data_IF_622476486342
#
_entry.id   IF_622476486342
#
_cell.length_a   1.000
_cell.length_b   1.000
_cell.length_c   1.000
_cell.angle_alpha   90.00
_cell.angle_beta   90.00
_cell.angle_gamma   90.00
#
_symmetry.space_group_name_H-M   'P 1'
#
loop_
_entity.id
_entity.type
_entity.pdbx_description
1 polymer ?
#
# COMPACT_ATOMS: atom_id res chain seq x y z
N UNK A 1 5.96 -10.56 6.82
CA UNK A 1 5.87 -11.88 6.99
C UNK A 1 4.12 -12.09 7.25
N UNK A 2 3.81 -11.10 7.84
CA UNK A 2 1.76 -11.35 8.10
C UNK A 2 1.45 -11.23 6.32
N UNK A 3 1.46 -10.34 6.31
CA UNK A 3 0.89 -9.45 4.63
C UNK A 3 1.32 -10.61 3.49
N UNK A 4 2.43 -11.64 3.58
CA UNK A 4 2.46 -12.52 2.31
C UNK A 4 1.77 -14.01 2.65
N UNK A 5 1.42 -14.50 3.82
CA UNK A 5 0.87 -15.31 4.13
C UNK A 5 -0.92 -14.92 3.71
N UNK A 6 -1.32 -13.67 3.92
CA UNK A 6 -2.55 -13.42 3.36
C UNK A 6 -2.35 -13.54 1.96
N UNK A 7 -1.64 -13.16 1.33
CA UNK A 7 -1.45 -12.67 0.04
C UNK A 7 -1.58 -14.15 -1.26
N UNK A 8 -0.70 -15.04 -0.04
CA UNK A 8 -0.50 -16.42 -0.68
C UNK A 8 -2.05 -17.36 -0.44
N UNK A 9 -2.29 -17.06 0.62
CA UNK A 9 -3.60 -17.38 0.63
C UNK A 9 -5.14 -16.80 0.20
N UNK A 10 -5.00 -15.51 -0.68
CA UNK A 10 -5.69 -15.05 -1.33
C UNK A 10 -5.81 -16.09 -2.88
N UNK A 11 -4.48 -15.92 -3.06
CA UNK A 11 -4.12 -16.68 -4.69
C UNK A 11 -4.59 -18.09 -4.43
N UNK A 12 -4.49 -18.77 -3.36
CA UNK A 12 -5.05 -20.38 -3.32
C UNK A 12 -6.54 -20.17 -3.33
N UNK A 13 -6.81 -19.23 -2.57
CA UNK A 13 -8.86 -18.92 -3.10
C UNK A 13 -9.35 -18.65 -4.57
N UNK A 14 -8.31 -17.57 -5.30
CA UNK A 14 -8.65 -17.62 -6.75
C UNK A 14 -8.52 -18.85 -7.36
N UNK A 15 -7.72 -19.75 -7.21
CA UNK A 15 -7.22 -21.04 -8.16
C UNK A 15 -8.50 -21.94 -8.03
N UNK A 16 -8.62 -22.22 -6.35
CA UNK A 16 -9.61 -23.38 -5.98
C UNK A 16 -10.55 -23.04 -4.49
N UNK A 17 -12.06 -21.86 -5.06
CA UNK A 17 -12.53 -21.17 -3.90
C UNK A 17 -13.22 -22.48 -3.01
N UNK A 18 -14.00 -23.66 -3.09
CA UNK A 18 -14.22 -24.70 -2.58
C UNK A 18 -13.52 -25.52 -1.91
N UNK A 19 -11.82 -25.80 -2.39
CA UNK A 19 -11.48 -26.54 -1.41
C UNK A 19 -10.69 -25.47 -0.40
N UNK A 20 -10.84 -23.72 -0.60
CA UNK A 20 -10.33 -22.93 0.19
C UNK A 20 -10.71 -22.63 1.57
N UNK A 21 -11.90 -22.72 1.33
CA UNK A 21 -12.81 -22.87 2.46
C UNK A 21 -13.80 -23.51 3.52
N UNK A 22 -14.26 -24.76 2.60
CA UNK A 22 -14.19 -26.25 3.03
C UNK A 22 -13.67 -27.49 2.84
N UNK A 23 -12.82 -27.43 2.42
CA UNK A 23 -11.42 -27.94 2.35
C UNK A 23 -12.50 -29.78 1.60
N UNK A 24 -12.37 -30.99 2.15
CA UNK A 24 -12.54 -32.04 1.59
C UNK A 24 -13.75 -32.31 2.87
N UNK A 25 -14.67 -31.39 2.97
CA UNK A 25 -16.05 -31.60 3.39
C UNK A 25 -16.65 -32.01 2.52
N UNK A 26 -17.79 -33.20 3.68
CA UNK A 26 -19.06 -33.82 2.57
C UNK A 26 -19.52 -33.82 3.76
N UNK A 27 -21.17 -33.33 3.93
CA UNK A 27 -22.32 -33.72 4.63
C UNK A 27 -22.92 -35.15 4.34
N UNK A 28 -23.97 -35.37 4.93
CA UNK A 28 -24.93 -36.69 4.56
C UNK A 28 -25.97 -35.90 4.44
N UNK A 29 -27.02 -36.00 3.32
CA UNK A 29 -28.09 -35.40 3.30
C UNK A 29 -29.12 -36.58 2.73
N UNK A 30 -30.37 -36.11 3.78
CA UNK A 30 -31.47 -37.67 3.49
C UNK A 30 -32.32 -36.68 1.96
N UNK A 31 -32.07 -37.63 1.08
CA UNK A 31 -32.96 -37.36 0.15
C UNK A 31 -34.32 -38.24 0.55
N UNK A 32 -35.58 -37.50 -0.13
CA UNK A 32 -36.90 -38.06 0.17
C UNK A 32 -37.66 -39.65 -0.23
N UNK A 33 -36.53 -40.93 0.21
CA UNK A 33 -36.79 -42.12 0.16
C UNK A 33 -36.15 -43.06 1.20
N UNK A 34 -35.15 -42.41 2.45
CA UNK A 34 -34.52 -42.64 3.06
C UNK A 34 -33.12 -42.66 2.71
N UNK A 35 -32.93 -42.44 1.64
CA UNK A 35 -31.35 -42.80 0.97
C UNK A 35 -30.46 -41.70 1.19
N UNK A 36 -29.25 -41.78 1.91
CA UNK A 36 -28.52 -40.81 2.20
C UNK A 36 -27.27 -40.71 1.17
N UNK A 37 -27.22 -39.57 0.47
CA UNK A 37 -26.50 -39.11 -0.43
C UNK A 37 -25.14 -38.35 0.02
N UNK A 38 -24.52 -38.44 -0.06
CA UNK A 38 -22.69 -37.79 0.07
C UNK A 38 -22.87 -36.38 -0.69
N UNK A 39 -22.77 -35.21 -0.40
CA UNK A 39 -22.84 -34.37 -0.77
C UNK A 39 -21.72 -33.60 -0.51
N UNK A 40 -20.81 -32.50 -1.42
CA UNK A 40 -20.08 -31.46 -1.03
C UNK A 40 -20.27 -30.35 -0.64
N UNK A 41 -19.79 -29.72 0.59
CA UNK A 41 -20.16 -28.50 1.41
C UNK A 41 -20.22 -27.51 0.26
N UNK A 42 -21.27 -26.71 0.44
CA UNK A 42 -21.10 -25.14 -0.53
C UNK A 42 -21.54 -24.39 0.59
N UNK A 43 -21.16 -23.31 -0.25
CA UNK A 43 -21.53 -21.81 0.51
C UNK A 43 -23.70 -21.44 0.65
N UNK A 44 -24.44 -22.78 0.17
CA UNK A 44 -25.98 -22.37 0.82
C UNK A 44 -26.34 -23.31 1.49
N UNK A 45 -25.01 -24.73 2.18
CA UNK A 45 -25.57 -25.12 3.34
C UNK A 45 -25.58 -24.95 4.61
N UNK A 46 -26.82 -24.67 5.53
CA UNK A 46 -26.30 -24.24 7.16
C UNK A 46 -24.97 -24.26 7.76
N UNK A 47 -24.37 -23.41 8.66
CA UNK A 47 -23.27 -23.83 9.10
C UNK A 47 -23.02 -24.87 10.10
N UNK A 48 -24.27 -25.52 10.68
CA UNK A 48 -24.44 -26.52 11.48
C UNK A 48 -23.67 -28.14 11.50
N UNK A 49 -23.65 -28.27 9.36
CA UNK A 49 -23.69 -29.46 8.89
C UNK A 49 -21.94 -28.83 8.26
N UNK A 50 -22.21 -27.65 8.16
CA UNK A 50 -20.37 -27.89 7.55
C UNK A 50 -19.38 -25.93 8.42
N UNK A 51 -18.34 -26.67 8.54
CA UNK A 51 -18.02 -25.70 9.33
C UNK A 51 -16.71 -24.73 8.55
N UNK A 52 -16.76 -23.57 8.16
CA UNK A 52 -16.01 -22.76 7.18
C UNK A 52 -14.39 -23.02 7.72
N UNK A 53 -13.48 -23.21 7.18
CA UNK A 53 -11.82 -23.21 7.54
C UNK A 53 -11.68 -21.67 8.10
N UNK A 54 -10.71 -21.47 8.96
CA UNK A 54 -10.03 -20.64 9.56
C UNK A 54 -9.38 -19.41 8.36
N UNK A 55 -8.87 -20.02 7.70
CA UNK A 55 -8.28 -19.59 6.03
C UNK A 55 -9.84 -18.67 5.54
N UNK A 56 -10.76 -19.17 5.35
CA UNK A 56 -12.13 -18.61 4.71
C UNK A 56 -12.28 -17.48 5.13
N UNK A 57 -12.16 -17.66 7.06
CA UNK A 57 -12.70 -16.41 7.33
C UNK A 57 -11.80 -15.15 7.81
N UNK A 58 -10.43 -15.71 7.85
CA UNK A 58 -9.18 -14.48 7.65
C UNK A 58 -9.34 -13.67 6.39
N UNK A 59 -9.82 -14.80 4.97
CA UNK A 59 -9.79 -14.16 3.63
C UNK A 59 -10.47 -12.68 3.23
N UNK A 60 -12.08 -13.37 3.84
CA UNK A 60 -13.21 -12.30 3.79
C UNK A 60 -13.19 -10.88 4.47
N UNK A 61 -12.64 -11.41 5.65
CA UNK A 61 -12.64 -10.02 6.54
C UNK A 61 -11.63 -9.33 6.55
N UNK A 62 -10.28 -10.08 5.21
CA UNK A 62 -8.93 -9.26 5.60
C UNK A 62 -9.83 -8.35 3.71
N UNK A 63 -10.27 -9.03 2.53
CA UNK A 63 -11.06 -8.30 1.39
C UNK A 63 -11.70 -7.10 1.70
N UNK A 64 -12.80 -7.40 2.78
CA UNK A 64 -13.61 -6.34 3.50
C UNK A 64 -13.22 -5.31 3.81
N UNK A 65 -11.57 -5.17 4.38
CA UNK A 65 -10.71 -4.33 4.92
C UNK A 65 -9.44 -3.64 3.77
N UNK A 66 -9.62 -4.49 2.48
CA UNK A 66 -8.77 -4.04 1.61
C UNK A 66 -9.13 -2.67 1.04
N UNK A 67 -10.17 -2.50 0.77
CA UNK A 67 -10.79 -0.74 0.53
C UNK A 67 -10.08 0.23 1.44
N UNK A 68 -10.11 0.09 2.45
CA UNK A 68 -9.57 0.92 3.55
C UNK A 68 -8.19 1.27 3.09
N UNK A 69 -6.89 -0.08 3.38
CA UNK A 69 -6.05 -0.39 3.15
C UNK A 69 -5.41 0.71 1.50
N UNK A 70 -6.46 0.71 0.20
CA UNK A 70 -6.15 0.81 -0.61
C UNK A 70 -6.69 2.77 -0.80
N UNK A 71 -7.33 2.98 -0.03
CA UNK A 71 -7.52 4.39 0.46
C UNK A 71 -6.81 4.88 1.05
N UNK A 72 -6.21 4.41 2.09
CA UNK A 72 -4.79 5.38 3.03
C UNK A 72 -3.62 4.99 2.00
N UNK A 73 -3.25 3.80 1.08
CA UNK A 73 -1.77 3.86 0.11
C UNK A 73 -2.44 4.82 -0.99
N UNK A 74 -3.40 5.46 -1.25
CA UNK A 74 -3.85 6.60 -2.59
C UNK A 74 -3.95 7.85 -1.82
N UNK A 75 -4.11 8.12 0.06
CA UNK A 75 -3.83 9.40 0.53
C UNK A 75 -2.59 9.69 0.60
N UNK A 76 -1.67 8.56 1.18
CA UNK A 76 -0.48 8.52 1.56
C UNK A 76 0.39 9.31 0.15
N UNK A 77 -0.21 8.76 -0.80
CA UNK A 77 0.76 8.87 -2.31
C UNK A 77 0.68 10.02 -2.87
N UNK A 78 -0.95 10.79 -2.26
CA UNK A 78 -1.07 12.43 -2.99
C UNK A 78 -0.57 13.34 -1.59
N UNK A 79 -0.28 13.02 -0.62
CA UNK A 79 0.09 13.33 0.69
C UNK A 79 1.99 13.73 0.11
N UNK A 80 2.38 12.61 0.07
CA UNK A 80 3.73 13.02 -0.01
C UNK A 80 3.87 14.02 -1.81
N UNK A 81 3.28 13.67 -2.84
CA UNK A 81 3.29 14.52 -3.72
C UNK A 81 3.03 15.88 -3.42
N UNK A 82 2.41 15.80 -2.10
CA UNK A 82 1.77 17.97 -1.64
C UNK A 82 3.16 18.28 -1.03
N UNK A 83 3.75 17.35 -0.29
CA UNK A 83 5.10 17.62 0.77
C UNK A 83 5.95 17.84 -0.14
N UNK A 84 6.31 16.84 -1.06
CA UNK A 84 7.14 17.54 -2.10
C UNK A 84 7.02 18.47 -2.66
N UNK A 85 5.80 19.00 -3.32
CA UNK A 85 6.09 20.22 -4.63
C UNK A 85 6.06 21.45 -3.59
N UNK A 86 5.42 21.20 -2.22
CA UNK A 86 5.33 22.33 -1.02
C UNK A 86 6.66 22.68 -0.62
N UNK A 87 7.58 21.58 -0.45
CA UNK A 87 9.19 21.77 -1.01
C UNK A 87 9.89 22.37 -1.62
N UNK A 88 9.40 21.71 -2.88
CA UNK A 88 9.74 22.75 -4.19
C UNK A 88 9.93 23.83 -4.31
N UNK A 89 8.48 24.70 -3.93
CA UNK A 89 7.58 26.00 -4.12
C UNK A 89 8.62 26.72 -2.95
N UNK A 90 8.92 26.04 -1.64
CA UNK A 90 9.27 26.89 -0.40
C UNK A 90 11.22 27.25 -1.40
N UNK A 91 11.68 26.15 -1.52
CA UNK A 91 12.95 26.60 -2.67
C UNK A 91 13.33 26.84 -3.49
N UNK A 92 12.21 27.64 -4.24
CA UNK A 92 12.17 27.95 -5.58
C UNK A 92 12.20 30.03 -4.84
N UNK A 93 11.28 29.75 -4.37
CA UNK A 93 10.93 30.69 -3.37
C UNK A 93 11.62 31.81 -2.34
N UNK A 94 11.86 30.65 -1.81
CA UNK A 94 13.44 31.47 -0.96
C UNK A 94 14.76 31.43 -1.69
N UNK A 95 14.66 30.70 -2.89
CA UNK A 95 16.06 30.68 -3.82
C UNK A 95 16.17 31.86 -4.52
N UNK A 96 14.77 32.46 -4.59
CA UNK A 96 14.67 33.51 -5.59
C UNK A 96 15.34 34.94 -4.69
N UNK A 97 15.38 35.06 -3.38
CA UNK A 97 16.22 36.00 -2.61
C UNK A 97 17.22 35.81 -2.50
N UNK A 98 17.95 34.64 -2.27
CA UNK A 98 19.57 34.35 -2.51
C UNK A 98 20.05 34.16 -3.42
N UNK A 99 19.64 33.88 -4.73
CA UNK A 99 20.24 34.18 -6.22
C UNK A 99 20.95 35.09 -6.37
N UNK A 100 19.82 36.37 -6.26
CA UNK A 100 20.78 38.00 -6.15
C UNK A 100 21.55 38.36 -5.13
N UNK A 101 21.74 37.72 -3.48
CA UNK A 101 22.74 37.97 -3.08
C UNK A 101 24.07 36.99 -3.17
N UNK A 102 24.01 36.02 -3.41
CA UNK A 102 25.23 34.85 -3.71
C UNK A 102 25.77 35.61 -5.02
N UNK A 103 25.29 36.04 -6.19
CA UNK A 103 25.73 36.89 -7.06
C UNK A 103 26.39 38.40 -6.72
N UNK A 104 25.81 39.00 -5.94
CA UNK A 104 26.39 40.67 -5.54
C UNK A 104 27.61 39.94 -4.47
N UNK A 105 26.65 38.99 -3.17
CA UNK A 105 28.08 38.69 -2.57
C UNK A 105 29.79 38.12 -3.22
N UNK A 106 29.52 37.47 -3.68
CA UNK A 106 30.33 37.27 -4.27
C UNK A 106 31.38 38.23 -4.89
N UNK A 107 30.23 39.13 -5.72
CA UNK A 107 31.18 39.84 -6.38
C UNK A 107 31.97 41.06 -5.83
N UNK A 108 31.01 41.41 -4.57
CA UNK A 108 31.19 42.86 -3.42
C UNK A 108 32.91 42.00 -2.82
N UNK A 109 33.41 40.77 -2.72
CA UNK A 109 34.07 40.45 -2.22
C UNK A 109 35.31 40.93 -3.04
N UNK A 110 35.33 40.22 -4.78
CA UNK A 110 36.25 40.37 -5.40
C UNK A 110 36.50 41.87 -5.69
N UNK A 111 36.34 42.86 -5.38
CA UNK A 111 36.28 43.97 -6.21
C UNK A 111 37.12 45.14 -4.89
N UNK A 112 37.38 44.87 -3.74
CA UNK A 112 38.28 45.56 -2.93
C UNK A 112 39.87 45.44 -2.86
N UNK A 113 40.27 44.41 -3.51
CA UNK A 113 41.96 44.41 -3.07
C UNK A 113 42.74 44.77 -4.81
N UNK A 114 42.64 45.32 -5.47
CA UNK A 114 43.21 45.85 -6.75
C UNK A 114 44.11 47.16 -6.53
N UNK A 115 44.15 47.83 -5.51
CA UNK A 115 45.05 49.22 -5.43
C UNK A 115 46.38 49.52 -4.46
N UNK A 116 46.72 48.36 -4.48
CA UNK A 116 48.29 48.58 -3.54
C UNK A 116 49.18 47.70 -4.35
N UNK A 117 50.23 48.06 -4.95
CA UNK A 117 51.62 48.08 -5.16
C UNK A 117 52.11 47.61 -6.44
N UNK A 118 52.62 48.24 -7.26
CA UNK A 118 53.67 48.07 -7.92
C UNK A 118 54.79 49.32 -8.21
N UNK A 119 56.36 49.10 -8.03
CA UNK A 119 57.36 50.08 -7.56
C UNK A 119 57.40 50.18 -8.73
N UNK A 120 57.99 51.79 -9.41
CA UNK A 120 59.11 51.80 -10.06
C UNK A 120 59.61 53.47 -9.46
N UNK A 121 61.20 54.00 -9.55
CA UNK A 121 62.28 54.70 -9.73
C UNK A 121 61.76 55.65 -8.88
#
# INVERSE_FOLDING_TARGET
>A
MMFIVVAINAFVYLLIPQYSIYGDQHYSAVVNNGTQTVEICTQFVSTDDCQMTVMGRIILRFFYKVWFFGAVYFLLSWLFLIVFLIGCIVKIVRGRESNIQEFTTDRLFDDDNDDEDNPLI
#
